data_IF_361473916666
#
_entry.id   IF_361473916666
#
_cell.length_a   1.000
_cell.length_b   1.000
_cell.length_c   1.000
_cell.angle_alpha   90.00
_cell.angle_beta   90.00
_cell.angle_gamma   90.00
#
_symmetry.space_group_name_H-M   'P 1'
#
loop_
_entity.id
_entity.type
_entity.pdbx_description
1 polymer ?
#
# COMPACT_ATOMS: atom_id res chain seq x y z
N UNK A 1 -5.70 16.57 -30.41
CA UNK A 1 -5.85 15.08 -30.08
C UNK A 1 -4.35 13.97 -29.41
N UNK A 2 -3.53 13.89 -29.90
CA UNK A 2 -2.65 13.43 -29.73
C UNK A 2 -1.89 13.73 -28.19
N UNK A 3 -2.08 15.37 -27.53
CA UNK A 3 -1.52 15.58 -26.66
C UNK A 3 -1.92 15.03 -25.42
N UNK A 4 -3.67 15.10 -26.10
CA UNK A 4 -4.52 14.87 -25.25
C UNK A 4 -4.44 13.37 -24.64
N UNK A 5 -4.52 12.69 -25.24
CA UNK A 5 -3.80 11.10 -25.19
C UNK A 5 -2.60 10.38 -24.42
N UNK A 6 -1.72 11.73 -25.07
CA UNK A 6 -0.40 11.29 -24.27
C UNK A 6 -0.47 11.83 -22.67
N UNK A 7 -1.08 13.10 -22.44
CA UNK A 7 -1.81 13.40 -21.34
C UNK A 7 -2.53 12.49 -20.02
N UNK A 8 -3.91 11.69 -20.58
CA UNK A 8 -4.54 11.11 -20.07
C UNK A 8 -3.36 9.53 -19.85
N UNK A 9 -2.52 9.25 -20.60
CA UNK A 9 -1.58 7.88 -20.59
C UNK A 9 -0.51 8.27 -19.61
N UNK A 10 -0.18 9.28 -19.32
CA UNK A 10 1.14 9.86 -18.43
C UNK A 10 0.52 9.74 -17.36
N UNK A 11 -1.02 10.40 -16.96
CA UNK A 11 -1.66 10.34 -15.66
C UNK A 11 -1.64 9.29 -15.20
N UNK A 12 -2.46 8.10 -16.04
CA UNK A 12 -2.28 6.89 -15.86
C UNK A 12 -1.57 5.95 -15.26
N UNK A 13 -0.57 6.09 -15.88
CA UNK A 13 0.96 5.58 -15.40
C UNK A 13 1.47 6.22 -14.14
N UNK A 14 1.18 7.72 -13.80
CA UNK A 14 1.37 7.94 -12.54
C UNK A 14 0.26 7.50 -11.42
N UNK A 15 -0.64 7.37 -11.59
CA UNK A 15 -1.38 6.65 -10.57
C UNK A 15 -1.27 5.38 -10.48
N UNK A 16 -1.06 4.40 -11.77
CA UNK A 16 -0.49 2.93 -11.49
C UNK A 16 0.59 3.15 -10.83
N UNK A 17 1.75 4.11 -10.63
CA UNK A 17 2.87 3.68 -10.05
C UNK A 17 2.60 4.64 -8.89
N UNK A 18 1.47 5.16 -8.25
CA UNK A 18 0.98 5.28 -7.02
C UNK A 18 0.62 4.17 -6.31
N UNK A 19 -0.29 3.45 -7.17
CA UNK A 19 -0.55 2.47 -6.91
C UNK A 19 0.04 0.79 -6.61
N UNK A 20 1.08 0.74 -7.33
CA UNK A 20 2.64 0.10 -7.10
C UNK A 20 3.10 0.14 -6.02
N UNK A 21 3.26 1.25 -5.63
CA UNK A 21 3.88 1.70 -4.62
C UNK A 21 2.47 1.12 -3.13
N UNK A 22 1.70 1.37 -3.32
CA UNK A 22 0.57 1.07 -2.20
C UNK A 22 0.52 -0.97 -1.89
N UNK A 23 0.62 -1.51 -3.54
CA UNK A 23 0.80 -2.84 -3.26
C UNK A 23 1.84 -3.55 -2.68
N UNK A 24 3.08 -3.07 -3.14
CA UNK A 24 4.53 -3.01 -2.52
C UNK A 24 4.49 -2.98 -0.94
N UNK A 25 3.53 -2.14 -0.57
CA UNK A 25 3.50 -1.73 1.18
C UNK A 25 2.78 -2.23 1.80
N UNK A 26 1.12 -3.25 0.98
CA UNK A 26 0.62 -4.20 1.31
C UNK A 26 1.20 -5.63 1.10
N UNK A 27 2.02 -6.13 0.02
CA UNK A 27 2.54 -7.19 0.58
C UNK A 27 3.77 -7.26 1.51
N UNK A 28 4.54 -6.14 1.68
CA UNK A 28 5.26 -6.43 2.86
C UNK A 28 4.85 -6.37 4.01
N UNK A 29 3.44 -5.93 4.02
CA UNK A 29 3.14 -6.44 5.27
C UNK A 29 2.63 -7.41 5.92
N UNK A 30 1.79 -8.08 4.78
CA UNK A 30 0.90 -9.54 4.88
C UNK A 30 2.56 -10.64 4.77
N UNK A 31 3.36 -10.47 3.78
CA UNK A 31 4.67 -11.02 4.04
C UNK A 31 5.33 -11.05 5.44
N UNK A 32 5.02 -9.76 6.06
CA UNK A 32 5.94 -9.64 7.51
C UNK A 32 5.14 -10.79 8.58
N UNK A 33 3.53 -10.65 8.50
CA UNK A 33 2.42 -10.85 9.17
C UNK A 33 2.29 -12.46 9.09
N UNK A 34 2.62 -12.87 7.93
CA UNK A 34 2.82 -14.60 7.63
C UNK A 34 3.98 -15.30 8.17
N UNK A 35 5.13 -14.57 8.21
CA UNK A 35 6.13 -14.70 8.63
C UNK A 35 6.53 -14.88 10.18
N UNK A 36 5.37 -14.11 10.73
CA UNK A 36 5.56 -13.52 12.27
C UNK A 36 4.53 -14.82 13.17
N UNK A 37 3.64 -15.30 11.66
CA UNK A 37 2.79 -16.16 12.32
C UNK A 37 3.38 -17.48 12.03
N UNK A 38 4.06 -17.97 10.88
CA UNK A 38 4.91 -19.47 10.38
C UNK A 38 5.75 -19.45 11.44
N UNK A 39 6.92 -18.59 11.58
CA UNK A 39 8.30 -18.66 12.03
C UNK A 39 7.99 -18.36 13.72
N UNK A 40 6.89 -17.46 13.89
CA UNK A 40 6.97 -16.93 15.54
C UNK A 40 5.65 -17.58 16.29
N UNK A 41 5.26 -18.01 15.21
CA UNK A 41 4.02 -19.14 16.44
C UNK A 41 3.11 -18.39 17.16
N UNK A 42 2.73 -17.27 16.71
CA UNK A 42 2.21 -15.61 17.38
C UNK A 42 1.01 -16.44 16.92
N UNK A 43 -0.03 -15.88 18.32
CA UNK A 43 -1.32 -16.28 18.47
C UNK A 43 -1.99 -15.66 17.32
N UNK A 44 -2.96 -16.22 16.19
CA UNK A 44 -3.39 -15.65 15.51
C UNK A 44 -4.34 -14.36 15.71
N UNK A 45 -4.79 -14.28 16.55
CA UNK A 45 -5.49 -12.45 17.18
C UNK A 45 -4.47 -11.74 16.73
N UNK A 46 -3.14 -12.19 17.08
CA UNK A 46 -2.16 -10.86 16.74
C UNK A 46 -1.42 -10.62 15.36
N UNK A 47 -1.56 -11.59 14.98
CA UNK A 47 -1.29 -11.10 13.18
C UNK A 47 -2.41 -10.60 12.85
N UNK A 48 -3.60 -10.81 13.02
CA UNK A 48 -4.71 -9.84 12.54
C UNK A 48 -4.62 -8.69 13.01
N UNK A 49 -4.13 -8.45 14.17
CA UNK A 49 -4.25 -7.36 14.44
C UNK A 49 -3.05 -6.26 14.23
N UNK A 50 -2.00 -7.29 14.13
CA UNK A 50 -0.92 -6.60 13.13
C UNK A 50 -1.37 -6.22 11.51
N UNK A 51 -2.11 -7.05 10.79
CA UNK A 51 -2.70 -6.35 9.84
C UNK A 51 -3.99 -5.58 9.77
N UNK A 52 -4.39 -5.65 10.43
CA UNK A 52 -5.67 -4.22 10.70
C UNK A 52 -4.63 -3.07 10.72
N UNK A 53 -3.88 -2.94 12.33
CA UNK A 53 -3.38 -1.78 12.26
C UNK A 53 -2.14 -1.19 11.38
N UNK A 54 -1.76 -2.48 10.81
CA UNK A 54 -0.74 -2.02 9.04
C UNK A 54 -1.69 -1.64 8.05
N UNK A 55 -2.21 -2.00 8.11
CA UNK A 55 -3.59 -1.80 6.41
C UNK A 55 -3.72 0.12 6.73
N UNK A 56 -4.55 0.29 8.29
CA UNK A 56 -4.77 1.74 8.83
C UNK A 56 -3.44 2.77 8.61
N UNK A 57 -2.87 1.94 9.01
CA UNK A 57 -1.35 2.57 9.19
C UNK A 57 -0.55 3.21 7.26
N UNK A 58 -1.14 1.75 6.47
CA UNK A 58 -0.70 2.34 5.20
C UNK A 58 -1.50 3.43 4.86
N UNK A 59 -3.12 3.53 4.78
CA UNK A 59 -3.83 4.18 4.38
C UNK A 59 -3.48 5.69 5.11
N UNK A 60 -3.08 5.64 6.38
CA UNK A 60 -3.24 6.97 6.66
C UNK A 60 -1.65 8.00 5.98
N UNK A 61 -0.65 6.68 6.14
CA UNK A 61 0.70 7.43 5.58
C UNK A 61 0.35 7.79 3.92
N UNK A 62 -0.35 7.05 3.30
CA UNK A 62 -0.88 7.48 2.02
C UNK A 62 -1.71 8.56 1.66
N UNK A 63 -3.06 8.91 3.03
CA UNK A 63 -3.48 10.17 2.08
C UNK A 63 -2.88 10.97 2.91
N UNK A 64 -2.29 11.04 3.88
CA UNK A 64 -1.50 12.23 4.61
C UNK A 64 -0.14 12.78 3.51
N UNK A 65 0.42 11.57 2.69
CA UNK A 65 1.27 12.09 1.71
C UNK A 65 0.49 12.66 0.83
N UNK A 66 -0.42 12.63 0.31
CA UNK A 66 -1.37 13.39 -0.53
C UNK A 66 -2.03 14.47 -0.02
N UNK A 67 -2.61 14.55 0.71
CA UNK A 67 -2.45 15.64 1.54
C UNK A 67 -1.47 16.97 1.59
N UNK A 68 -0.58 16.71 1.79
CA UNK A 68 0.74 17.13 1.97
C UNK A 68 1.02 17.64 0.48
N UNK A 69 1.19 16.96 -0.67
CA UNK A 69 1.27 17.19 -1.91
C UNK A 69 0.72 18.02 -2.42
N UNK A 70 -0.78 18.20 -2.23
CA UNK A 70 -1.88 19.43 -2.37
C UNK A 70 -1.79 20.35 -2.10
#
# INVERSE_FOLDING_TARGET
MMEILKEVVAELVKMFVADARLSVAVLILVGAVALLLDVGHAAPLIGGAVLLGGCLAILAAVTAATARRR
#
